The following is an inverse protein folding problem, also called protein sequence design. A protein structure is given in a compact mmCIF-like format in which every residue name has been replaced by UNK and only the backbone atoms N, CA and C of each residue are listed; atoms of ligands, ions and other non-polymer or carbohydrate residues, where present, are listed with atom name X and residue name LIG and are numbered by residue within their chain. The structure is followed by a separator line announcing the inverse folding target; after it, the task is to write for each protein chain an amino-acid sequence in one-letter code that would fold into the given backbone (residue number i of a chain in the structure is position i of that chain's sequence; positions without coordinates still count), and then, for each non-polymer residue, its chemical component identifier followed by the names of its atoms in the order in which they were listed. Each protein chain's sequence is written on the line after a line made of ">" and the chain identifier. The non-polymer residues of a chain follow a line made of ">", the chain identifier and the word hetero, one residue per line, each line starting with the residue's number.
data_IF_849296673669
#
_entry.id   IF_849296673669
#
_cell.length_a   1.000
_cell.length_b   1.000
_cell.length_c   1.000
_cell.angle_alpha   90.00
_cell.angle_beta   90.00
_cell.angle_gamma   90.00
#
_symmetry.space_group_name_H-M   'P 1'
#
loop_
_entity.id
_entity.type
_entity.pdbx_description
1 polymer ?
#
# COMPACT_ATOMS: atom_id res chain seq x y z
N UNK A 1 -5.77 -13.62 -12.92
CA UNK A 1 -5.24 -12.57 -11.41
C UNK A 1 -4.51 -11.32 -11.72
N UNK A 2 -5.04 -10.17 -11.29
CA UNK A 2 -3.97 -8.94 -11.58
C UNK A 2 -3.36 -8.78 -10.10
N UNK A 3 -2.06 -8.25 -10.54
CA UNK A 3 -1.07 -7.54 -9.82
C UNK A 3 -0.95 -6.11 -9.31
N UNK A 4 -1.22 -5.19 -8.38
CA UNK A 4 -0.89 -3.56 -8.37
C UNK A 4 0.66 -4.07 -7.49
N UNK A 5 1.67 -3.42 -8.08
CA UNK A 5 2.82 -3.25 -7.88
C UNK A 5 2.51 -1.77 -7.26
N UNK A 6 2.90 -1.23 -5.84
CA UNK A 6 2.83 0.00 -5.04
C UNK A 6 3.81 0.41 -4.33
N UNK A 7 4.71 1.45 -5.20
CA UNK A 7 6.05 2.00 -4.44
C UNK A 7 5.93 3.75 -4.10
N UNK A 8 6.19 3.69 -2.82
CA UNK A 8 5.93 4.72 -2.15
C UNK A 8 7.15 5.60 -1.61
N UNK A 9 7.34 6.86 -2.47
CA UNK A 9 8.67 7.09 -2.08
C UNK A 9 8.47 8.39 -0.60
N UNK A 10 9.28 7.96 0.32
CA UNK A 10 8.90 8.22 1.48
C UNK A 10 9.79 9.65 1.83
N UNK A 11 9.12 10.37 2.95
CA UNK A 11 10.22 11.53 3.04
C UNK A 11 11.04 11.25 4.53
N UNK A 12 12.40 11.12 3.89
CA UNK A 12 13.41 10.43 4.91
C UNK A 12 13.12 10.57 5.74
N UNK A 13 13.18 12.18 6.72
CA UNK A 13 12.87 11.95 8.05
C UNK A 13 11.22 11.60 8.86
N UNK A 14 10.53 11.36 7.91
CA UNK A 14 9.23 10.56 8.94
C UNK A 14 9.20 9.23 7.81
N UNK A 15 10.35 8.70 7.86
CA UNK A 15 9.98 7.20 6.94
C UNK A 15 9.39 6.56 7.85
N UNK A 16 9.73 6.71 9.25
CA UNK A 16 9.64 5.45 10.48
C UNK A 16 7.89 5.84 10.89
N UNK A 17 7.48 6.93 10.91
CA UNK A 17 5.52 7.44 11.13
C UNK A 17 5.22 6.89 9.42
N UNK A 18 5.69 6.69 8.36
CA UNK A 18 4.71 5.74 7.60
C UNK A 18 4.71 4.39 7.87
N UNK A 19 5.75 3.90 8.09
CA UNK A 19 5.81 2.24 9.11
C UNK A 19 5.05 2.06 10.34
N UNK A 20 4.63 3.06 11.32
CA UNK A 20 4.41 3.02 12.59
C UNK A 20 2.47 2.98 11.61
N UNK A 21 2.18 4.03 10.76
CA UNK A 21 0.87 4.27 10.02
C UNK A 21 0.11 2.81 9.28
N UNK A 22 1.12 1.86 8.79
CA UNK A 22 1.10 0.52 7.74
C UNK A 22 0.73 -0.29 8.99
N UNK A 23 1.70 -0.64 9.58
CA UNK A 23 1.72 -0.89 11.20
C UNK A 23 0.21 -1.16 11.79
N UNK A 24 -0.09 -0.23 12.25
CA UNK A 24 -0.60 0.13 13.34
C UNK A 24 -2.42 0.43 12.66
N UNK A 25 -2.96 0.93 11.38
CA UNK A 25 -3.80 1.48 11.16
C UNK A 25 -4.26 0.43 9.47
N UNK A 26 -3.27 1.28 8.69
CA UNK A 26 -3.19 0.80 7.31
C UNK A 26 -3.46 -1.04 7.08
N UNK A 27 -2.61 -1.69 7.76
CA UNK A 27 -2.45 -3.20 7.76
C UNK A 27 -3.70 -3.89 7.91
N UNK A 28 -4.29 -3.54 9.06
CA UNK A 28 -5.58 -3.82 9.79
C UNK A 28 -6.87 -3.96 9.02
N UNK A 29 -6.79 -2.58 8.41
CA UNK A 29 -7.74 -2.14 7.96
C UNK A 29 -7.93 -2.63 6.76
N UNK A 30 -6.98 -3.00 5.81
CA UNK A 30 -6.24 -4.04 4.59
C UNK A 30 -7.16 -5.52 4.81
N UNK A 31 -6.91 -6.26 6.24
CA UNK A 31 -7.20 -6.84 6.34
C UNK A 31 -9.05 -7.21 6.36
N UNK A 32 -9.51 -5.89 6.91
CA UNK A 32 -10.90 -5.65 7.29
C UNK A 32 -11.48 -6.31 5.97
N UNK A 33 -11.03 -5.46 4.96
CA UNK A 33 -11.55 -5.54 3.68
C UNK A 33 -11.11 -6.25 2.91
N UNK A 34 -10.26 -7.57 3.18
CA UNK A 34 -9.91 -8.62 2.61
C UNK A 34 -9.54 -8.38 1.37
N UNK A 35 -8.25 -7.40 1.81
CA UNK A 35 -6.95 -7.15 0.60
C UNK A 35 -6.32 -8.29 1.00
N UNK A 36 -5.31 -8.51 -0.70
CA UNK A 36 -5.06 -9.42 -0.32
C UNK A 36 -3.29 -9.18 -0.92
N UNK A 37 -2.89 -9.01 0.10
CA UNK A 37 -1.40 -8.55 0.12
C UNK A 37 -0.42 -9.80 -0.18
N UNK A 38 0.50 -9.51 -0.96
CA UNK A 38 1.85 -10.35 -1.31
C UNK A 38 2.75 -10.31 -0.49
N UNK A 39 3.08 -8.86 -0.29
CA UNK A 39 4.38 -8.55 0.98
C UNK A 39 4.47 -7.24 0.82
N UNK A 40 5.07 -6.67 1.77
CA UNK A 40 5.66 -5.39 2.16
C UNK A 40 6.87 -5.67 2.15
N UNK A 41 8.03 -5.01 1.58
CA UNK A 41 9.41 -4.58 1.84
C UNK A 41 9.94 -2.48 1.81
N UNK A 42 10.61 -2.84 2.30
CA UNK A 42 11.69 -1.40 2.51
C UNK A 42 12.60 -1.47 2.00
N UNK A 43 12.96 -0.54 1.29
CA UNK A 43 14.74 -0.57 0.59
C UNK A 43 15.58 -0.79 1.25
N UNK A 44 16.71 -1.43 1.57
CA UNK A 44 17.32 -1.65 2.52
C UNK A 44 18.99 -0.77 1.40
N UNK A 45 18.94 -1.23 0.50
CA UNK A 45 19.77 -0.45 -0.62
C UNK A 45 19.17 -0.45 -1.99
N UNK A 46 19.45 0.69 -2.31
CA UNK A 46 18.38 1.29 -3.74
C UNK A 46 18.61 3.11 -3.75
N UNK A 47 19.10 2.95 -5.32
CA UNK A 47 18.64 4.36 -5.85
C UNK A 47 17.39 5.18 -5.04
N UNK A 48 16.52 5.16 -5.06
CA UNK A 48 15.65 5.70 -4.87
C UNK A 48 15.16 5.84 -2.78
N UNK A 49 16.22 5.50 -2.13
CA UNK A 49 15.85 4.87 -0.73
C UNK A 49 15.21 6.41 0.05
N UNK A 50 14.82 6.39 0.63
CA UNK A 50 13.90 5.71 1.49
C UNK A 50 12.30 5.14 0.51
N UNK A 51 12.04 3.61 0.22
CA UNK A 51 10.92 3.48 -0.34
C UNK A 51 10.26 2.86 0.41
N UNK A 52 8.88 2.33 0.37
CA UNK A 52 7.75 1.09 1.21
C UNK A 52 7.82 0.71 -0.20
N UNK A 53 7.95 -0.72 -0.56
CA UNK A 53 7.13 -1.46 -1.79
C UNK A 53 6.38 -2.61 -1.35
N UNK A 54 4.80 -2.84 -1.73
CA UNK A 54 4.20 -4.11 -1.37
C UNK A 54 3.40 -4.02 -2.81
N UNK A 55 2.95 -5.29 -2.75
CA UNK A 55 2.18 -5.89 -3.81
C UNK A 55 0.77 -6.71 -3.30
N UNK A 56 -0.19 -5.74 -4.17
CA UNK A 56 -1.77 -6.15 -3.79
C UNK A 56 -2.13 -7.12 -5.32
N UNK A 57 -3.03 -8.65 -5.00
CA UNK A 57 -3.47 -8.71 -5.50
C UNK A 57 -5.13 -8.94 -5.97
N UNK A 58 -5.33 -8.81 -7.45
CA UNK A 58 -6.69 -8.44 -7.62
C UNK A 58 -7.57 -9.61 -8.25
N UNK A 59 -8.80 -10.03 -7.79
CA UNK A 59 -9.37 -11.07 -8.99
C UNK A 59 -9.35 -10.05 -10.53
N UNK A 60 -9.91 -8.88 -10.23
CA UNK A 60 -10.68 -8.15 -11.22
C UNK A 60 -10.42 -6.49 -11.09
N UNK A 61 -10.25 -5.53 -12.22
CA UNK A 61 -10.61 -4.22 -11.59
C UNK A 61 -11.63 -3.91 -10.41
N UNK A 62 -12.63 -4.44 -11.19
CA UNK A 62 -13.88 -4.37 -10.06
C UNK A 62 -13.93 -4.57 -8.83
N UNK A 63 -12.87 -5.38 -8.59
CA UNK A 63 -12.86 -5.67 -7.02
C UNK A 63 -11.99 -4.99 -6.46
N UNK A 64 -10.80 -4.18 -7.08
CA UNK A 64 -10.17 -2.96 -6.92
C UNK A 64 -10.70 -1.99 -6.80
N UNK A 65 -11.47 -1.86 -7.42
CA UNK A 65 -12.44 -0.49 -6.98
C UNK A 65 -13.13 -0.21 -6.31
N UNK A 66 -14.12 -1.67 -5.44
CA UNK A 66 -15.43 -2.13 -4.69
C UNK A 66 -14.44 -1.88 -3.53
N UNK A 67 -13.31 -2.66 -3.46
CA UNK A 67 -12.39 -2.73 -1.75
C UNK A 67 -11.62 -1.40 -1.49
N UNK A 68 -10.95 -0.68 -2.03
CA UNK A 68 -10.74 0.72 -2.19
C UNK A 68 -11.62 1.58 -2.06
N UNK A 69 -12.73 1.37 -2.60
CA UNK A 69 -14.06 2.58 -2.28
C UNK A 69 -14.44 2.23 -0.70
N UNK A 70 -14.77 0.90 -0.24
CA UNK A 70 -14.87 0.48 1.24
C UNK A 70 -13.90 1.16 1.97
N UNK A 71 -12.44 0.86 1.86
CA UNK A 71 -11.42 1.02 2.31
C UNK A 71 -11.32 2.93 3.08
N UNK A 72 -11.53 3.65 1.28
CA UNK A 72 -11.37 4.86 1.96
C UNK A 72 -12.58 5.73 2.51
N UNK A 73 -13.53 4.73 2.76
CA UNK A 73 -14.85 5.32 3.62
C UNK A 73 -14.76 5.13 4.64
N UNK A 74 -13.91 4.19 5.05
CA UNK A 74 -14.32 3.60 6.49
C UNK A 74 -13.73 4.20 7.57
N UNK A 75 -14.66 4.71 8.57
CA UNK A 75 -14.54 5.26 9.82
C UNK A 75 -13.22 5.25 10.47
N UNK A 76 -12.63 3.74 10.40
CA UNK A 76 -11.45 3.70 10.84
C UNK A 76 -10.24 3.99 10.26
N UNK A 77 -10.75 4.01 8.91
CA UNK A 77 -9.18 4.58 7.98
C UNK A 77 -9.55 6.48 8.16
N UNK A 78 -10.39 6.89 8.21
CA UNK A 78 -10.54 8.38 8.33
C UNK A 78 -10.26 8.51 9.64
N UNK A 79 -10.25 8.12 10.85
CA UNK A 79 -9.70 8.31 12.03
C UNK A 79 -8.16 7.90 12.24
N UNK A 80 -7.54 6.97 11.29
CA UNK A 80 -6.21 6.81 11.52
C UNK A 80 -5.39 7.93 10.84
N UNK A 81 -6.17 8.80 9.29
CA UNK A 81 -5.67 9.53 8.58
C UNK A 81 -5.52 10.63 10.02
N UNK A 82 -6.94 11.09 11.12
CA UNK A 82 -6.89 11.92 11.63
C UNK A 82 -5.79 12.50 12.87
N UNK A 83 -5.61 11.21 12.79
CA UNK A 83 -4.38 10.62 13.99
C UNK A 83 -2.88 11.29 13.52
N UNK A 84 -2.89 10.26 12.51
CA UNK A 84 -1.64 10.15 11.97
C UNK A 84 -1.04 11.29 10.59
N UNK A 85 -1.94 11.55 10.25
CA UNK A 85 -1.63 12.95 8.98
C UNK A 85 -0.73 14.13 9.76
N UNK A 86 -1.13 14.84 10.55
CA UNK A 86 -0.79 15.71 11.42
C UNK A 86 0.54 15.62 11.90
N UNK A 87 1.33 14.11 12.00
CA UNK A 87 2.59 14.00 11.83
C UNK A 87 3.19 14.34 11.02
N UNK A 88 2.89 14.46 9.41
CA UNK A 88 3.63 13.92 8.39
C UNK A 88 3.90 15.05 7.89
N UNK A 89 4.05 15.44 6.56
CA UNK A 89 4.13 14.62 5.80
C UNK A 89 4.84 13.12 5.29
N UNK A 90 4.64 11.79 5.25
CA UNK A 90 5.60 10.58 5.14
C UNK A 90 6.11 10.15 3.90
N UNK A 91 4.86 10.83 2.51
CA UNK A 91 5.23 9.96 1.75
C UNK A 91 5.27 11.65 0.69
N UNK A 92 6.30 11.47 -0.43
CA UNK A 92 6.82 12.48 -1.52
C UNK A 92 5.93 11.84 -2.92
N UNK A 93 5.86 10.47 -3.19
CA UNK A 93 4.94 10.22 -4.87
C UNK A 93 4.77 8.79 -4.24
N UNK A 94 3.76 8.56 -4.94
CA UNK A 94 3.54 7.18 -5.37
C UNK A 94 3.32 6.73 -6.54
N UNK A 95 4.00 5.78 -6.57
CA UNK A 95 3.96 4.60 -8.20
C UNK A 95 2.61 3.55 -7.80
N UNK A 96 2.02 3.48 -8.86
CA UNK A 96 1.33 2.12 -8.72
C UNK A 96 1.24 1.82 -10.04
N UNK A 97 1.37 0.50 -10.39
CA UNK A 97 1.31 -0.29 -11.63
C UNK A 97 0.28 -1.12 -11.60
N UNK A 98 -0.33 -1.80 -12.55
CA UNK A 98 -1.53 -2.60 -12.67
C UNK A 98 -0.53 -3.68 -13.83
N UNK A 99 -0.57 -5.09 -13.01
CA UNK A 99 -0.02 -5.93 -13.65
C UNK A 99 -0.65 -7.29 -14.15
N UNK A 100 -0.74 -7.77 -15.34
CA UNK A 100 -1.24 -8.86 -15.75
C UNK A 100 -0.07 -10.09 -16.01
N UNK A 101 0.01 -11.13 -15.36
CA UNK A 101 1.32 -12.04 -15.62
C UNK A 101 1.04 -12.85 -17.06
N UNK A 102 2.63 -12.99 -17.12
CA UNK A 102 2.68 -13.59 -18.75
C UNK A 102 2.68 -15.10 -18.70
N UNK A 103 2.62 -15.56 -20.09
CA UNK A 103 2.43 -17.32 -20.32
C UNK A 103 2.82 -18.15 -19.17
N UNK A 104 4.35 -17.23 -19.42
CA UNK A 104 5.80 -18.39 -18.95
C UNK A 104 5.81 -17.43 -17.55
N UNK A 105 4.70 -16.77 -17.13
CA UNK A 105 5.23 -16.62 -15.09
C UNK A 105 5.23 -17.93 -14.11
N UNK A 106 6.07 -18.23 -13.53
CA UNK A 106 5.67 -19.28 -12.23
C UNK A 106 4.29 -18.57 -11.51
N UNK A 107 3.78 -17.22 -11.49
CA UNK A 107 2.94 -16.80 -10.75
C UNK A 107 1.95 -16.45 -11.54
N UNK A 108 0.52 -17.30 -11.81
CA UNK A 108 -0.63 -16.56 -12.59
C UNK A 108 -1.65 -15.83 -11.97
#
# INVERSE_FOLDING_TARGET
>A
MLYELRVYDLVYDNRFGMHDKFENYTVPIFKKHGFRVLGFWETMIGANYPQLTYILQWKDLAERQQKFTAFFSDPEWLEACRIMDPKGPFIEKIHSSIMFPTKYSPMQ
#
